data_IF_738660866526
#
_entry.id   IF_738660866526
#
_cell.length_a   1.000
_cell.length_b   1.000
_cell.length_c   1.000
_cell.angle_alpha   90.00
_cell.angle_beta   90.00
_cell.angle_gamma   90.00
#
_symmetry.space_group_name_H-M   'P 1'
#
loop_
_entity.id
_entity.type
_entity.pdbx_description
1 polymer ?
#
# COMPACT_ATOMS: atom_id res chain seq x y z
N UNK A 1 -2.69 -10.94 -17.42
CA UNK A 1 -1.54 -10.40 -17.56
C UNK A 1 -0.41 -11.74 -16.92
N UNK A 2 -0.79 -11.93 -15.72
CA UNK A 2 0.33 -12.51 -14.72
C UNK A 2 0.72 -14.07 -15.33
N UNK A 3 -0.95 -14.31 -15.35
CA UNK A 3 -0.86 -16.20 -16.56
C UNK A 3 0.39 -15.72 -17.77
N UNK A 4 0.28 -14.79 -18.69
CA UNK A 4 1.01 -14.64 -19.53
C UNK A 4 2.32 -15.01 -19.32
N UNK A 5 2.71 -14.32 -18.26
CA UNK A 5 3.88 -14.10 -17.22
C UNK A 5 4.68 -15.38 -16.90
N UNK A 6 3.54 -15.80 -16.31
CA UNK A 6 3.89 -17.30 -15.28
C UNK A 6 4.31 -18.25 -16.15
N UNK A 7 3.48 -18.51 -17.76
CA UNK A 7 3.05 -19.36 -18.89
C UNK A 7 5.29 -19.19 -19.28
N UNK A 8 5.36 -17.80 -19.44
CA UNK A 8 6.95 -17.20 -20.63
C UNK A 8 7.75 -18.04 -19.30
N UNK A 9 7.64 -17.90 -17.91
CA UNK A 9 8.55 -18.28 -16.90
C UNK A 9 8.69 -19.88 -16.74
N UNK A 10 7.23 -20.71 -17.09
CA UNK A 10 7.76 -22.37 -17.33
C UNK A 10 8.08 -22.80 -18.48
N UNK A 11 7.17 -22.11 -19.72
CA UNK A 11 7.67 -22.95 -20.80
C UNK A 11 8.59 -22.15 -21.81
N UNK A 12 9.35 -22.85 -21.82
CA UNK A 12 10.78 -22.13 -22.89
C UNK A 12 10.54 -22.01 -24.17
N UNK A 13 9.50 -22.45 -24.69
CA UNK A 13 9.13 -21.92 -26.07
C UNK A 13 8.30 -21.04 -26.44
N UNK A 14 8.12 -20.56 -25.43
CA UNK A 14 7.34 -19.15 -25.23
C UNK A 14 8.38 -17.60 -24.76
N UNK A 15 9.94 -18.08 -24.22
CA UNK A 15 10.51 -17.26 -24.21
C UNK A 15 11.10 -16.06 -25.05
N UNK A 16 11.22 -16.80 -26.68
CA UNK A 16 11.43 -16.06 -27.90
C UNK A 16 10.59 -15.06 -28.10
N UNK A 17 10.70 -13.74 -28.01
CA UNK A 17 9.76 -12.68 -28.52
C UNK A 17 9.04 -12.73 -29.56
N UNK A 18 10.25 -13.05 -30.77
CA UNK A 18 9.66 -13.58 -31.94
C UNK A 18 8.43 -14.68 -32.38
N UNK A 19 8.90 -15.64 -31.16
CA UNK A 19 8.08 -16.87 -31.10
C UNK A 19 6.29 -16.53 -30.48
N UNK A 20 7.04 -15.92 -29.40
CA UNK A 20 6.00 -15.71 -29.00
C UNK A 20 4.70 -14.50 -29.49
N UNK A 21 5.31 -13.74 -29.92
CA UNK A 21 4.12 -12.71 -30.66
C UNK A 21 3.21 -13.36 -31.63
N UNK A 22 4.23 -14.21 -32.29
CA UNK A 22 3.46 -15.44 -33.19
C UNK A 22 2.26 -16.00 -32.56
N UNK A 23 1.74 -16.04 -30.97
CA UNK A 23 0.81 -17.36 -30.56
C UNK A 23 0.20 -16.41 -30.07
N UNK A 24 -1.69 -16.70 -29.55
CA UNK A 24 -2.43 -16.04 -29.34
C UNK A 24 -1.73 -15.44 -27.53
N UNK A 25 -1.33 -15.74 -27.30
CA UNK A 25 -0.53 -15.00 -25.92
C UNK A 25 0.01 -13.70 -26.18
N UNK A 26 0.51 -14.11 -27.19
CA UNK A 26 1.70 -12.65 -28.00
C UNK A 26 0.42 -11.23 -28.13
N UNK A 27 -0.34 -11.73 -28.65
CA UNK A 27 -1.94 -10.92 -29.18
C UNK A 27 -2.68 -10.30 -27.88
N UNK A 28 -2.99 -11.52 -26.96
CA UNK A 28 -3.47 -11.40 -25.80
C UNK A 28 -2.85 -9.76 -24.63
N UNK A 29 -1.21 -10.48 -24.72
CA UNK A 29 -0.62 -8.90 -23.88
C UNK A 29 -0.64 -8.05 -25.03
N UNK A 30 -0.58 -7.81 -25.83
CA UNK A 30 -0.56 -6.43 -26.80
C UNK A 30 -1.81 -5.69 -26.17
N UNK A 31 -2.89 -6.39 -26.55
CA UNK A 31 -3.99 -6.26 -25.94
C UNK A 31 -4.33 -5.58 -24.65
N UNK A 32 -3.66 -6.34 -24.13
CA UNK A 32 -3.64 -6.20 -22.47
C UNK A 32 -2.63 -4.99 -21.68
N UNK A 33 -1.91 -4.70 -22.56
CA UNK A 33 -0.72 -3.42 -22.62
C UNK A 33 -1.34 -2.36 -23.15
N UNK A 34 -2.20 -2.38 -24.21
CA UNK A 34 -3.15 -1.39 -24.76
C UNK A 34 -3.83 -0.80 -23.72
N UNK A 35 -4.75 -1.48 -22.95
CA UNK A 35 -5.76 -0.86 -21.94
C UNK A 35 -5.04 -0.39 -20.76
N UNK A 36 -3.93 -0.93 -20.50
CA UNK A 36 -3.08 -0.78 -18.86
C UNK A 36 -2.78 1.16 -19.53
N UNK A 37 -1.85 1.22 -20.41
CA UNK A 37 -1.34 2.01 -21.34
C UNK A 37 -2.71 3.50 -21.17
N UNK A 38 -3.64 2.34 -22.01
CA UNK A 38 -4.60 3.76 -22.56
C UNK A 38 -4.98 4.51 -21.46
N UNK A 39 -5.15 4.01 -20.18
CA UNK A 39 -5.49 5.13 -18.98
C UNK A 39 -4.41 6.13 -18.81
N UNK A 40 -3.25 6.16 -18.59
CA UNK A 40 -1.89 6.70 -18.57
C UNK A 40 -2.00 7.75 -19.75
N UNK A 41 -1.82 7.54 -20.91
CA UNK A 41 -1.99 8.04 -22.02
C UNK A 41 -3.43 9.28 -22.26
N UNK A 42 -4.66 8.76 -21.62
CA UNK A 42 -5.68 9.87 -21.67
C UNK A 42 -5.32 10.74 -20.46
N UNK A 43 -4.68 10.05 -19.23
CA UNK A 43 -4.80 11.06 -18.16
C UNK A 43 -3.59 12.26 -18.50
N UNK A 44 -2.22 11.81 -19.09
CA UNK A 44 -1.66 12.57 -19.66
C UNK A 44 -1.98 13.64 -20.89
N UNK A 45 -2.68 13.00 -21.78
CA UNK A 45 -3.29 14.30 -22.68
C UNK A 45 -4.24 15.21 -22.40
N UNK A 46 -4.73 15.05 -21.36
CA UNK A 46 -6.07 15.62 -20.38
C UNK A 46 -4.97 16.60 -19.71
N UNK A 47 -4.05 16.39 -18.98
CA UNK A 47 -3.57 16.77 -17.36
C UNK A 47 -2.24 18.33 -18.97
N UNK A 48 -2.20 17.45 -19.61
CA UNK A 48 -1.40 18.66 -20.83
C UNK A 48 -2.20 19.36 -21.25
N UNK A 49 -3.80 19.20 -21.63
CA UNK A 49 -4.32 20.38 -21.99
C UNK A 49 -4.89 21.51 -21.22
N UNK A 50 -5.17 20.63 -19.75
CA UNK A 50 -5.16 21.72 -18.23
C UNK A 50 -4.37 22.66 -18.41
N UNK A 51 -3.06 22.40 -17.98
CA UNK A 51 -1.92 22.90 -18.35
C UNK A 51 -1.61 24.15 -18.88
N UNK A 52 -1.60 23.58 -20.64
CA UNK A 52 -1.96 24.37 -21.62
C UNK A 52 -2.99 25.66 -21.67
N UNK A 53 -4.45 25.38 -20.84
CA UNK A 53 -5.05 26.23 -20.54
C UNK A 53 -4.66 26.98 -19.35
N UNK A 54 -3.76 27.28 -18.40
CA UNK A 54 -3.64 27.95 -17.51
C UNK A 54 -4.23 27.21 -16.12
N UNK A 55 -5.01 25.99 -16.45
CA UNK A 55 -5.97 25.57 -15.24
C UNK A 55 -4.85 24.95 -14.41
N UNK A 56 -4.59 25.55 -13.60
CA UNK A 56 -3.34 25.26 -12.34
C UNK A 56 -4.31 23.87 -11.59
N UNK A 57 -4.33 22.99 -11.16
CA UNK A 57 -4.75 22.34 -10.54
C UNK A 57 -4.26 22.50 -8.53
N UNK A 58 -4.11 23.70 -8.57
CA UNK A 58 -3.77 23.84 -7.34
C UNK A 58 -5.48 23.29 -6.11
N UNK A 59 -4.81 22.98 -5.32
CA UNK A 59 -6.20 21.91 -4.71
C UNK A 59 -6.50 23.71 -3.64
N UNK A 60 -7.67 24.18 -3.88
CA UNK A 60 -8.44 25.52 -3.44
C UNK A 60 -9.37 24.53 -2.41
N UNK A 61 -9.09 25.75 -1.46
CA UNK A 61 -9.92 25.41 -0.41
C UNK A 61 -11.28 26.23 -0.65
N UNK A 62 -12.24 25.14 0.20
CA UNK A 62 -13.48 25.88 0.01
C UNK A 62 -13.70 26.83 1.43
N UNK A 63 -14.31 27.47 1.02
CA UNK A 63 -13.98 28.88 1.78
C UNK A 63 -14.12 28.56 3.57
N UNK A 64 -13.44 29.29 4.91
CA UNK A 64 -13.32 28.86 5.67
C UNK A 64 -14.75 29.25 6.43
N UNK A 65 -14.84 28.42 7.14
CA UNK A 65 -16.18 28.61 8.68
C UNK A 65 -15.20 29.17 9.69
N UNK A 66 -15.26 30.53 10.17
CA UNK A 66 -14.56 31.20 11.08
C UNK A 66 -15.35 30.39 12.43
N UNK A 67 -14.20 29.62 12.86
CA UNK A 67 -14.27 29.39 14.49
C UNK A 67 -13.45 28.20 14.79
N UNK A 68 -11.72 29.14 14.49
CA UNK A 68 -10.23 28.83 15.30
C UNK A 68 -10.73 28.46 16.66
N UNK A 69 -11.17 27.96 16.98
CA UNK A 69 -10.82 27.61 18.55
C UNK A 69 -9.12 27.00 18.59
N UNK A 70 -8.29 28.04 19.39
CA UNK A 70 -7.16 26.88 19.41
C UNK A 70 -6.74 25.79 19.57
N UNK A 71 -6.56 24.80 18.46
CA UNK A 71 -6.04 24.47 17.94
C UNK A 71 -5.35 23.33 18.91
N UNK A 72 -5.14 22.85 20.04
CA UNK A 72 -4.10 21.87 20.87
C UNK A 72 -3.16 21.92 19.84
N UNK A 73 -1.71 22.14 19.98
CA UNK A 73 -0.67 21.36 19.44
C UNK A 73 -0.61 20.25 20.15
N UNK A 74 -1.26 18.88 20.15
CA UNK A 74 -1.03 17.49 20.28
C UNK A 74 0.58 17.10 19.53
N UNK A 75 0.99 17.82 20.20
CA UNK A 75 2.81 16.76 19.53
C UNK A 75 2.72 15.40 20.15
N UNK A 76 1.80 14.59 18.72
CA UNK A 76 1.91 12.89 18.76
C UNK A 76 3.41 12.53 18.60
N UNK A 77 4.04 12.56 20.29
CA UNK A 77 4.88 11.39 20.62
C UNK A 77 4.81 10.26 20.38
N UNK A 78 5.32 9.61 19.05
CA UNK A 78 5.98 8.30 18.85
C UNK A 78 4.73 7.71 18.16
N UNK A 79 5.11 7.21 17.25
CA UNK A 79 4.40 6.08 16.58
C UNK A 79 3.44 6.78 15.38
N UNK A 80 4.08 7.36 14.37
CA UNK A 80 3.72 7.48 12.78
C UNK A 80 4.43 5.82 12.14
N UNK A 81 3.75 4.97 11.83
CA UNK A 81 4.58 3.65 11.21
C UNK A 81 5.72 3.50 11.39
N UNK A 82 5.63 2.12 12.38
CA UNK A 82 6.76 1.05 12.85
C UNK A 82 8.45 1.66 12.91
N UNK A 83 7.87 2.86 13.39
CA UNK A 83 9.48 3.53 13.63
C UNK A 83 10.18 2.73 14.90
N UNK A 84 11.12 1.83 14.59
CA UNK A 84 12.02 1.34 15.67
C UNK A 84 13.12 2.15 15.84
N UNK A 85 12.85 2.00 17.06
CA UNK A 85 14.35 3.16 17.79
C UNK A 85 15.66 2.93 17.04
N UNK A 86 16.06 4.46 16.52
CA UNK A 86 17.49 4.26 15.80
C UNK A 86 17.77 4.18 14.78
N UNK A 87 16.79 3.73 13.86
CA UNK A 87 16.66 3.94 12.48
C UNK A 87 16.01 4.90 11.86
N UNK A 88 16.35 6.36 10.76
CA UNK A 88 15.55 6.76 10.27
C UNK A 88 15.70 6.06 8.80
N UNK A 89 14.41 6.00 8.50
CA UNK A 89 14.06 5.69 7.04
C UNK A 89 13.99 7.17 6.36
N UNK A 90 14.51 7.26 5.32
CA UNK A 90 14.84 8.64 4.72
C UNK A 90 12.88 9.35 4.08
N UNK A 91 12.02 8.34 4.28
CA UNK A 91 10.73 8.43 4.41
C UNK A 91 10.31 8.57 5.79
N UNK A 92 10.49 9.08 6.73
CA UNK A 92 9.77 8.93 8.32
C UNK A 92 9.67 10.45 8.50
N UNK A 93 8.94 10.59 9.57
CA UNK A 93 8.13 12.10 9.34
C UNK A 93 8.73 12.99 10.06
N UNK A 94 9.35 13.91 9.44
CA UNK A 94 10.21 15.14 10.18
C UNK A 94 8.91 15.97 10.97
N UNK A 95 9.29 16.51 12.07
CA UNK A 95 8.39 17.17 12.67
C UNK A 95 7.54 18.63 12.25
N UNK A 96 7.91 18.76 10.88
CA UNK A 96 7.85 20.01 9.95
C UNK A 96 6.71 19.37 8.94
N UNK A 97 6.82 18.01 9.01
CA UNK A 97 5.18 17.66 8.19
C UNK A 97 3.67 17.44 8.64
N UNK A 98 3.41 18.02 10.17
CA UNK A 98 2.31 18.12 10.65
C UNK A 98 1.93 19.64 9.57
N UNK A 99 0.25 19.29 9.34
CA UNK A 99 -0.16 20.60 8.38
C UNK A 99 -0.47 19.88 7.05
N UNK A 100 -1.65 21.30 6.75
CA UNK A 100 -1.92 21.33 5.30
C UNK A 100 -1.34 21.82 4.56
N UNK A 101 0.03 20.89 3.86
CA UNK A 101 0.79 21.41 3.15
C UNK A 101 0.30 21.55 1.76
N UNK A 102 -0.25 22.49 0.80
CA UNK A 102 -0.58 22.26 -0.63
C UNK A 102 0.39 21.54 -0.77
N UNK A 103 0.22 20.47 -1.62
CA UNK A 103 1.17 19.05 -2.69
C UNK A 103 0.65 19.65 -3.47
N UNK A 104 1.12 19.64 -5.05
CA UNK A 104 0.59 19.38 -6.46
C UNK A 104 0.70 17.89 -6.75
N UNK A 105 -0.29 17.65 -7.62
CA UNK A 105 -0.20 15.88 -8.21
C UNK A 105 1.14 15.84 -9.17
N UNK A 106 1.58 14.60 -8.78
CA UNK A 106 2.54 13.62 -8.89
C UNK A 106 2.90 14.29 -10.23
N UNK A 107 1.84 13.68 -11.37
CA UNK A 107 2.12 14.45 -12.76
C UNK A 107 2.45 15.80 -13.02
N UNK A 108 1.34 16.30 -12.24
CA UNK A 108 1.99 18.60 -12.68
C UNK A 108 3.43 18.52 -11.81
N UNK A 109 3.88 18.02 -10.83
CA UNK A 109 5.44 17.93 -10.48
C UNK A 109 5.98 17.45 -11.58
N UNK A 110 6.04 16.67 -12.23
CA UNK A 110 6.60 16.18 -12.73
C UNK A 110 6.61 16.88 -14.23
N UNK A 111 5.59 17.22 -14.99
CA UNK A 111 6.00 18.65 -15.44
C UNK A 111 6.32 20.31 -15.31
N UNK A 112 6.44 20.67 -13.96
CA UNK A 112 6.89 21.52 -13.64
C UNK A 112 8.56 21.02 -13.38
N UNK A 113 9.20 19.94 -12.98
CA UNK A 113 10.50 19.55 -13.20
C UNK A 113 11.00 19.60 -14.32
N UNK A 114 10.23 18.93 -15.86
CA UNK A 114 10.64 19.16 -17.05
C UNK A 114 10.88 20.63 -17.64
N UNK A 115 10.18 21.26 -17.05
CA UNK A 115 10.81 23.16 -17.82
C UNK A 115 11.55 23.67 -16.78
N UNK A 116 11.89 23.20 -15.44
CA UNK A 116 12.88 23.75 -14.69
C UNK A 116 14.01 23.30 -14.88
N UNK A 117 14.59 22.67 -16.29
CA UNK A 117 16.24 22.30 -16.27
C UNK A 117 16.34 20.85 -16.00
N UNK A 118 16.05 19.92 -15.37
CA UNK A 118 15.75 18.46 -15.33
C UNK A 118 15.07 18.04 -16.50
N UNK A 119 16.02 17.77 -17.43
CA UNK A 119 15.74 16.99 -18.53
C UNK A 119 14.61 15.38 -18.43
N UNK A 120 13.65 15.71 -18.54
CA UNK A 120 12.70 14.45 -18.53
C UNK A 120 12.18 14.93 -19.71
N UNK A 121 11.96 13.93 -20.42
CA UNK A 121 11.24 13.62 -21.92
C UNK A 121 10.13 13.44 -21.72
N UNK A 122 9.51 13.87 -22.38
CA UNK A 122 7.78 13.10 -22.38
C UNK A 122 7.43 11.93 -22.21
N UNK A 123 8.44 10.85 -22.62
CA UNK A 123 8.34 9.64 -22.62
C UNK A 123 9.16 9.07 -21.35
N UNK A 124 9.92 9.45 -20.98
CA UNK A 124 10.26 9.45 -19.27
C UNK A 124 9.34 9.77 -18.42
N UNK A 125 8.52 11.02 -18.16
CA UNK A 125 7.39 10.97 -17.60
C UNK A 125 6.14 10.25 -17.64
N UNK A 126 5.64 9.98 -19.05
CA UNK A 126 5.19 8.65 -19.29
C UNK A 126 5.74 7.36 -18.15
N UNK A 127 6.75 6.67 -18.56
CA UNK A 127 7.12 5.53 -17.65
C UNK A 127 7.51 6.01 -16.74
N UNK A 128 7.53 6.89 -15.92
CA UNK A 128 7.37 6.77 -14.35
C UNK A 128 6.01 7.33 -14.03
N UNK A 129 4.89 7.50 -14.69
CA UNK A 129 3.71 8.37 -14.19
C UNK A 129 3.00 6.52 -14.26
N UNK A 130 3.51 5.71 -15.32
CA UNK A 130 3.16 3.99 -15.95
C UNK A 130 3.51 3.60 -14.28
N UNK A 131 4.37 3.93 -14.25
CA UNK A 131 5.38 2.56 -12.99
C UNK A 131 4.92 3.27 -11.64
N UNK A 132 4.31 4.40 -11.08
CA UNK A 132 3.79 4.32 -10.18
C UNK A 132 2.42 4.25 -9.84
N UNK A 133 1.38 4.34 -11.12
CA UNK A 133 0.25 3.67 -11.67
C UNK A 133 -0.10 2.44 -11.28
N UNK A 134 0.94 1.64 -11.61
CA UNK A 134 0.79 -0.03 -11.38
C UNK A 134 1.21 -0.35 -10.01
N UNK A 135 2.29 0.38 -9.57
CA UNK A 135 2.89 -0.40 -8.14
C UNK A 135 1.92 0.15 -6.89
N UNK A 136 0.90 1.73 -7.45
CA UNK A 136 0.00 2.25 -6.36
C UNK A 136 -1.44 1.14 -6.31
N UNK A 137 -1.91 0.33 -7.76
CA UNK A 137 -2.70 0.04 -8.04
C UNK A 137 -3.17 -1.63 -6.80
N UNK A 138 -2.06 -2.07 -7.34
CA UNK A 138 -2.24 -3.91 -7.70
C UNK A 138 -1.67 -4.41 -6.38
N UNK A 139 -0.84 -3.55 -5.39
CA UNK A 139 -0.65 -3.66 -3.70
C UNK A 139 -1.75 -3.23 -2.91
N UNK A 140 -2.22 -1.92 -3.27
CA UNK A 140 -3.25 -1.22 -2.28
C UNK A 140 -4.49 -2.01 -2.28
N UNK A 141 -4.94 -2.70 -4.07
CA UNK A 141 -6.01 -2.88 -4.20
C UNK A 141 -6.09 -4.77 -3.21
N UNK A 142 -4.79 -5.45 -3.43
CA UNK A 142 -4.68 -7.09 -2.58
C UNK A 142 -4.80 -6.35 -0.94
N UNK A 143 -3.77 -5.43 -0.72
CA UNK A 143 -3.72 -5.33 0.62
C UNK A 143 -5.30 -5.05 1.19
N UNK A 144 -5.84 -4.14 1.08
CA UNK A 144 -7.46 -3.94 1.42
C UNK A 144 -8.16 -4.92 1.15
N UNK A 145 -8.54 -5.99 0.00
CA UNK A 145 -8.71 -7.30 -0.06
C UNK A 145 -8.80 -8.20 1.09
N UNK A 146 -7.44 -8.37 1.57
CA UNK A 146 -6.57 -9.30 2.63
C UNK A 146 -7.32 -8.79 3.78
N UNK A 147 -7.20 -7.42 3.81
CA UNK A 147 -8.02 -6.49 5.47
C UNK A 147 -9.23 -7.01 5.47
N UNK A 148 -10.09 -7.17 4.90
CA UNK A 148 -11.71 -7.09 4.38
C UNK A 148 -11.73 -8.69 4.55
N UNK A 149 -11.28 -9.55 3.99
CA UNK A 149 -11.34 -10.66 3.97
C UNK A 149 -11.20 -11.15 5.63
N UNK A 150 -10.25 -11.02 6.29
CA UNK A 150 -9.90 -10.95 7.25
C UNK A 150 -10.95 -10.46 8.79
N UNK A 151 -10.84 -9.44 7.99
CA UNK A 151 -12.11 -8.48 9.16
C UNK A 151 -13.61 -9.17 8.97
N UNK A 152 -13.78 -10.28 8.02
CA UNK A 152 -15.00 -10.98 7.58
C UNK A 152 -14.80 -12.30 8.20
N UNK A 153 -13.42 -12.76 9.03
CA UNK A 153 -13.23 -14.01 9.70
C UNK A 153 -13.40 -13.56 10.87
N UNK A 154 -12.66 -12.37 11.20
CA UNK A 154 -12.48 -12.24 12.86
C UNK A 154 -13.65 -10.83 13.43
N UNK A 155 -14.86 -11.42 13.89
CA UNK A 155 -15.93 -10.57 14.08
C UNK A 155 -15.48 -9.50 15.24
N UNK A 156 -15.09 -10.49 16.04
CA UNK A 156 -14.49 -9.69 17.88
C UNK A 156 -13.11 -8.49 16.86
N UNK A 157 -12.25 -8.78 16.39
CA UNK A 157 -11.79 -7.74 15.40
C UNK A 157 -12.87 -6.23 14.99
N UNK A 158 -12.96 -7.12 14.14
CA UNK A 158 -13.86 -5.89 13.23
C UNK A 158 -14.80 -4.81 13.88
N UNK A 159 -15.53 -5.69 15.25
CA UNK A 159 -16.03 -4.78 16.50
C UNK A 159 -15.49 -3.70 16.93
N UNK A 160 -14.08 -4.06 17.70
CA UNK A 160 -13.64 -3.01 17.83
C UNK A 160 -12.62 -1.93 16.78
N UNK A 161 -12.65 -2.00 16.00
CA UNK A 161 -12.29 -1.27 14.24
C UNK A 161 -13.34 -0.52 14.03
N UNK A 162 -14.38 -1.24 14.42
CA UNK A 162 -15.96 -0.21 14.28
C UNK A 162 -16.10 0.35 15.31
N UNK A 163 -15.43 -0.11 16.37
CA UNK A 163 -16.14 1.01 17.64
C UNK A 163 -15.34 2.16 17.87
N UNK A 164 -13.46 2.46 17.42
CA UNK A 164 -12.74 3.35 16.97
C UNK A 164 -13.27 4.32 15.81
N UNK A 165 -13.98 3.65 14.64
CA UNK A 165 -14.27 4.50 13.62
C UNK A 165 -15.93 5.21 14.07
N UNK A 166 -16.88 4.57 15.16
CA UNK A 166 -17.55 5.54 15.47
C UNK A 166 -17.21 6.18 16.87
N UNK A 167 -16.03 6.35 17.33
CA UNK A 167 -15.81 7.28 18.46
C UNK A 167 -15.15 8.17 17.52
N UNK A 168 -14.22 8.34 16.48
CA UNK A 168 -14.11 9.46 15.68
C UNK A 168 -14.89 10.42 15.10
N UNK A 169 -15.94 9.67 14.60
CA UNK A 169 -16.70 10.12 13.30
C UNK A 169 -18.37 10.12 14.00
N UNK A 170 -18.71 9.74 14.72
CA UNK A 170 -20.32 9.48 15.49
C UNK A 170 -21.20 9.39 14.50
N UNK A 171 -22.18 10.12 14.35
CA UNK A 171 -23.05 9.95 13.50
C UNK A 171 -22.80 10.50 11.80
N UNK A 172 -21.80 11.23 11.77
CA UNK A 172 -20.92 11.72 10.64
C UNK A 172 -20.63 11.04 9.01
N UNK A 173 -21.49 11.62 7.84
CA UNK A 173 -20.82 11.36 6.96
C UNK A 173 -19.70 11.99 6.24
N UNK A 174 -19.08 12.37 7.28
CA UNK A 174 -18.26 13.30 6.26
C UNK A 174 -16.67 12.84 6.01
N UNK A 175 -15.91 13.09 4.90
CA UNK A 175 -14.94 12.34 4.34
C UNK A 175 -14.00 12.52 5.59
N UNK A 176 -12.85 11.30 5.32
CA UNK A 176 -12.17 11.26 6.41
C UNK A 176 -11.27 12.26 6.36
N UNK A 177 -10.77 12.95 7.18
CA UNK A 177 -9.46 14.45 7.55
C UNK A 177 -8.65 13.99 7.78
N UNK A 178 -7.46 14.21 7.15
CA UNK A 178 -5.84 13.95 7.60
C UNK A 178 -5.40 13.77 9.39
N UNK A 179 -6.65 14.74 10.43
CA UNK A 179 -6.22 14.26 11.33
C UNK A 179 -6.92 12.95 12.17
N UNK A 180 -8.11 12.74 11.73
CA UNK A 180 -8.96 11.15 11.66
C UNK A 180 -8.25 10.62 11.60
N UNK A 181 -7.30 10.51 10.24
CA UNK A 181 -6.15 9.20 9.74
C UNK A 181 -5.01 9.09 11.13
N UNK A 182 -4.90 10.08 11.59
CA UNK A 182 -3.49 9.42 12.93
C UNK A 182 -4.77 8.84 14.19
N UNK A 183 -5.55 9.38 14.60
CA UNK A 183 -6.67 8.55 15.70
C UNK A 183 -7.20 7.20 15.21
N UNK A 184 -6.99 6.98 13.79
CA UNK A 184 -7.45 5.24 13.55
C UNK A 184 -5.95 4.74 14.06
N UNK A 185 -5.71 4.07 15.16
CA UNK A 185 -4.98 3.19 15.91
C UNK A 185 -4.91 2.36 14.94
N UNK A 186 -5.92 1.72 16.21
CA UNK A 186 -6.45 -0.08 16.27
C UNK A 186 -6.69 -0.48 14.78
N UNK A 187 -7.27 0.42 13.73
CA UNK A 187 -7.36 -0.25 12.41
C UNK A 187 -6.07 0.03 11.85
N UNK A 188 -5.18 0.58 12.03
CA UNK A 188 -3.31 0.89 11.55
C UNK A 188 -2.91 -0.65 11.91
N UNK A 189 -3.31 -0.81 13.70
CA UNK A 189 -3.05 -1.95 13.59
C UNK A 189 -3.42 -3.36 13.09
N UNK A 190 -4.78 -3.46 12.90
CA UNK A 190 -4.69 -4.74 12.11
C UNK A 190 -4.62 -4.75 10.25
N UNK A 191 -4.45 -3.30 10.24
CA UNK A 191 -3.70 -3.01 8.86
C UNK A 191 -2.11 -3.66 8.48
N UNK A 192 -1.53 -3.15 9.71
CA UNK A 192 -0.09 -4.21 10.16
C UNK A 192 0.10 -5.46 9.76
N UNK A 193 -0.65 -5.77 10.56
CA UNK A 193 -0.92 -7.64 10.88
C UNK A 193 -1.12 -8.37 9.23
N UNK A 194 -2.67 -6.78 8.50
CA UNK A 194 -2.99 -7.75 7.63
C UNK A 194 -1.42 -7.88 6.56
N UNK A 195 -0.43 -6.31 6.67
CA UNK A 195 0.57 -6.75 5.87
C UNK A 195 1.68 -8.08 6.33
N UNK A 196 1.45 -7.89 7.31
CA UNK A 196 2.41 -9.08 8.30
C UNK A 196 2.29 -10.36 7.82
N UNK A 197 0.68 -10.94 7.77
CA UNK A 197 0.20 -12.07 7.43
C UNK A 197 0.47 -12.39 5.80
N UNK A 198 -0.27 -11.55 5.33
CA UNK A 198 -0.67 -10.98 3.76
C UNK A 198 -0.12 -10.26 3.05
N UNK A 199 1.33 -10.22 3.06
CA UNK A 199 1.97 -8.65 2.39
C UNK A 199 2.22 -8.87 0.62
N UNK A 200 1.30 -7.94 -0.22
CA UNK A 200 1.21 -7.93 -1.31
C UNK A 200 2.86 -8.46 -1.86
N UNK A 201 3.52 -8.27 -1.88
CA UNK A 201 4.90 -8.67 -2.52
C UNK A 201 5.60 -9.81 -1.04
N UNK A 202 5.51 -10.52 -1.53
CA UNK A 202 6.27 -11.42 -0.30
C UNK A 202 7.13 -11.97 -0.45
N UNK A 203 7.91 -11.80 -1.62
CA UNK A 203 9.35 -12.33 -1.81
C UNK A 203 9.82 -10.77 -2.47
N UNK A 204 11.42 -10.57 -2.33
CA UNK A 204 12.26 -9.45 -3.38
C UNK A 204 13.73 -10.04 -3.57
N UNK A 205 13.91 -9.94 -4.63
CA UNK A 205 15.04 -10.98 -4.99
C UNK A 205 15.85 -9.65 -5.38
N UNK A 206 17.54 -10.00 -4.98
CA UNK A 206 18.77 -9.12 -5.39
C UNK A 206 19.58 -9.63 -6.48
N UNK A 207 20.46 -8.87 -7.77
CA UNK A 207 21.39 -10.10 -7.89
C UNK A 207 22.59 -9.05 -7.29
N UNK A 208 23.62 -9.97 -6.97
CA UNK A 208 24.95 -9.68 -6.04
C UNK A 208 26.19 -9.39 -7.07
N UNK A 209 26.71 -8.10 -7.00
CA UNK A 209 27.71 -7.54 -8.18
C UNK A 209 29.36 -7.84 -8.07
N UNK A 210 28.87 -8.10 -6.81
CA UNK A 210 30.63 -7.70 -5.87
C UNK A 210 30.31 -9.22 -4.86
N UNK A 211 31.37 -9.95 -4.89
CA UNK A 211 31.65 -10.83 -3.44
C UNK A 211 30.71 -10.54 -2.02
N UNK A 212 29.99 -10.39 -1.51
CA UNK A 212 29.07 -10.42 -0.56
C UNK A 212 29.41 -11.11 0.81
N UNK A 213 30.62 -10.54 1.50
CA UNK A 213 30.87 -11.25 3.16
C UNK A 213 29.51 -10.93 4.05
N UNK A 214 28.92 -11.77 4.40
CA UNK A 214 27.65 -12.13 5.45
C UNK A 214 27.98 -13.30 7.00
N UNK A 215 28.22 -12.52 8.05
CA UNK A 215 28.73 -13.17 8.54
C UNK A 215 30.28 -13.80 8.45
N UNK A 216 30.22 -15.19 8.73
CA UNK A 216 31.15 -16.51 8.38
C UNK A 216 31.01 -16.84 6.51
N UNK A 217 29.98 -16.22 6.15
CA UNK A 217 29.91 -16.90 4.48
C UNK A 217 30.44 -15.65 3.14
N UNK A 218 30.81 -16.25 2.02
CA UNK A 218 30.77 -15.44 1.42
C UNK A 218 29.85 -15.54 -0.23
N UNK A 219 29.12 -15.12 -0.27
CA UNK A 219 28.30 -14.66 -1.51
C UNK A 219 28.59 -14.31 -2.34
N UNK A 220 29.30 -15.32 -3.30
CA UNK A 220 29.86 -14.67 -4.83
C UNK A 220 29.06 -13.86 -5.38
N UNK A 221 29.75 -13.11 -6.33
CA UNK A 221 29.56 -12.65 -7.48
C UNK A 221 28.83 -13.10 -8.36
N UNK A 222 27.59 -12.26 -9.11
CA UNK A 222 26.84 -13.10 -9.87
C UNK A 222 25.19 -13.94 -9.42
N UNK A 223 25.44 -14.45 -7.95
CA UNK A 223 24.40 -15.17 -6.90
C UNK A 223 23.06 -14.25 -6.83
N UNK A 224 21.97 -14.82 -6.95
CA UNK A 224 20.44 -14.14 -6.39
C UNK A 224 20.58 -14.49 -4.96
N UNK A 225 20.24 -13.46 -4.34
CA UNK A 225 19.67 -13.46 -3.33
C UNK A 225 18.07 -13.81 -3.02
N UNK A 226 17.51 -14.11 -2.00
CA UNK A 226 16.10 -13.97 -2.12
C UNK A 226 15.69 -13.89 -0.67
N UNK A 227 15.04 -12.65 -0.66
CA UNK A 227 14.81 -12.26 1.12
C UNK A 227 12.75 -12.93 0.57
N UNK A 228 12.60 -13.40 2.00
CA UNK A 228 11.04 -13.91 1.73
C UNK A 228 10.81 -13.40 2.96
N UNK A 229 9.77 -11.90 2.57
CA UNK A 229 8.96 -11.20 3.43
C UNK A 229 7.89 -12.06 4.10
N UNK A 230 7.05 -12.89 3.35
CA UNK A 230 6.13 -13.70 3.73
C UNK A 230 6.70 -14.30 5.37
N UNK A 231 7.90 -15.49 4.74
CA UNK A 231 8.21 -16.30 5.78
C UNK A 231 9.03 -15.53 7.16
N UNK A 232 9.55 -14.30 7.09
CA UNK A 232 10.45 -14.20 7.84
C UNK A 232 9.23 -12.98 8.75
N UNK A 233 8.40 -12.92 8.42
CA UNK A 233 7.09 -12.39 9.15
C UNK A 233 6.19 -13.21 9.81
N UNK A 234 6.28 -14.68 9.73
CA UNK A 234 5.76 -15.94 10.11
C UNK A 234 7.29 -16.13 11.32
N UNK A 235 8.30 -15.48 11.55
CA UNK A 235 9.21 -16.38 12.35
C UNK A 235 8.61 -16.50 13.73
N UNK A 236 8.61 -17.53 14.58
CA UNK A 236 7.81 -17.60 15.86
C UNK A 236 8.90 -16.74 17.13
N UNK A 237 10.12 -16.47 17.13
CA UNK A 237 11.05 -15.58 17.93
C UNK A 237 10.42 -14.35 18.00
N UNK A 238 10.02 -13.30 16.98
CA UNK A 238 9.42 -12.18 16.47
C UNK A 238 8.10 -12.16 16.67
N UNK A 239 7.30 -13.39 16.57
CA UNK A 239 5.54 -13.14 16.60
C UNK A 239 5.13 -14.16 17.30
N UNK A 240 4.91 -14.53 18.52
CA UNK A 240 4.51 -15.68 19.13
C UNK A 240 3.09 -15.83 18.46
N UNK A 241 3.30 -17.29 17.80
CA UNK A 241 1.63 -17.87 17.22
C UNK A 241 1.44 -17.18 15.76
N UNK A 242 2.52 -16.97 15.14
CA UNK A 242 2.57 -15.98 14.06
C UNK A 242 1.57 -16.31 12.87
N UNK A 243 0.65 -17.45 12.74
CA UNK A 243 -0.39 -17.78 11.84
C UNK A 243 -1.85 -17.19 12.63
N UNK A 244 -1.75 -16.57 13.77
CA UNK A 244 -3.16 -15.98 14.62
C UNK A 244 -2.93 -14.61 14.01
N UNK A 245 -3.78 -14.45 13.54
CA UNK A 245 -4.25 -12.90 13.43
C UNK A 245 -4.18 -12.07 14.71
N UNK A 246 -3.40 -11.46 14.87
CA UNK A 246 -3.24 -10.58 16.32
C UNK A 246 -2.67 -9.03 15.98
N UNK A 247 -3.99 -7.88 16.15
CA UNK A 247 -3.14 -6.76 15.94
C UNK A 247 -2.53 -5.90 17.01
N UNK A 248 -2.00 -6.79 18.39
CA UNK A 248 -1.44 -6.42 19.32
C UNK A 248 -0.35 -6.76 19.00
N UNK A 249 0.29 -7.70 17.79
CA UNK A 249 1.37 -7.77 17.77
C UNK A 249 2.30 -6.13 17.35
N UNK A 250 1.30 -5.13 17.27
CA UNK A 250 1.35 -4.02 16.76
C UNK A 250 1.38 -3.10 17.80
N UNK A 251 0.96 -3.56 19.03
CA UNK A 251 1.23 -2.53 20.10
C UNK A 251 2.60 -1.55 20.17
N UNK A 252 2.68 -0.39 20.60
CA UNK A 252 3.94 0.82 20.60
C UNK A 252 4.77 -0.26 21.62
N UNK A 253 4.12 -0.59 22.59
CA UNK A 253 5.57 -1.91 23.38
C UNK A 253 6.16 -2.38 22.82
N UNK A 254 5.34 -3.48 22.30
CA UNK A 254 5.90 -4.52 21.02
C UNK A 254 6.86 -4.26 20.34
N UNK A 255 6.53 -2.48 19.45
CA UNK A 255 7.19 -2.29 18.22
C UNK A 255 8.51 -1.81 18.77
N UNK A 256 8.48 -1.00 19.56
CA UNK A 256 9.51 -0.35 19.82
C UNK A 256 10.89 -1.40 20.60
N UNK A 257 10.85 -2.75 20.57
CA UNK A 257 11.24 -3.51 20.82
C UNK A 257 11.66 -4.53 19.67
N UNK A 258 11.05 -4.13 18.54
CA UNK A 258 11.17 -5.20 17.64
C UNK A 258 12.31 -4.88 16.58
N UNK A 259 12.77 -5.43 16.13
CA UNK A 259 14.11 -4.78 15.78
C UNK A 259 13.31 -4.99 14.17
N UNK A 260 13.84 -3.43 13.23
CA UNK A 260 13.30 -3.09 12.04
C UNK A 260 13.52 -3.48 10.61
N UNK A 261 14.38 -4.84 10.56
CA UNK A 261 13.68 -5.63 9.01
C UNK A 261 13.31 -7.10 9.93
N UNK A 262 12.48 -6.98 11.24
CA UNK A 262 11.76 -8.10 11.35
C UNK A 262 10.20 -7.89 10.60
N UNK A 263 9.89 -6.27 10.37
CA UNK A 263 8.59 -6.24 9.62
C UNK A 263 8.97 -5.36 8.43
N UNK A 264 8.85 -5.85 7.22
CA UNK A 264 9.29 -4.88 6.16
C UNK A 264 8.25 -4.98 4.95
N UNK A 265 6.84 -5.19 4.83
CA UNK A 265 6.07 -5.06 4.11
C UNK A 265 6.23 -4.14 3.47
N UNK A 266 7.07 -3.14 2.89
CA UNK A 266 7.26 -1.95 2.08
C UNK A 266 8.99 -2.10 1.76
N UNK A 267 9.23 -3.66 1.97
CA UNK A 267 10.92 -3.38 2.07
C UNK A 267 11.83 -2.34 2.94
N UNK A 268 12.90 -2.28 2.70
CA UNK A 268 13.70 -1.50 3.65
C UNK A 268 15.02 -0.98 2.92
N UNK A 269 15.60 0.12 3.65
CA UNK A 269 16.61 1.17 3.08
C UNK A 269 16.77 1.44 1.77
N UNK A 270 17.38 1.82 0.99
CA UNK A 270 17.32 2.80 -0.57
C UNK A 270 16.54 2.24 -1.43
N UNK A 271 15.99 1.24 -1.26
CA UNK A 271 15.21 0.14 -2.65
C UNK A 271 13.49 0.05 -1.32
N UNK A 272 13.48 1.13 -0.55
CA UNK A 272 12.47 0.72 -0.29
C UNK A 272 10.93 1.63 -0.78
N UNK A 273 9.89 1.46 0.11
CA UNK A 273 8.49 1.62 -1.23
C UNK A 273 8.42 3.23 -0.87
N UNK A 274 8.67 3.87 -2.15
CA UNK A 274 8.44 5.26 -2.33
C UNK A 274 6.99 5.72 -1.56
N UNK A 275 6.11 4.95 -2.03
CA UNK A 275 4.32 4.86 -1.64
C UNK A 275 3.98 4.59 -0.16
N UNK A 276 4.75 4.59 0.65
CA UNK A 276 4.47 3.78 1.33
C UNK A 276 3.65 4.58 2.34
N UNK A 277 3.57 6.01 2.63
CA UNK A 277 3.27 7.22 3.26
C UNK A 277 1.33 7.21 2.28
N UNK A 278 1.57 7.00 1.42
CA UNK A 278 0.52 7.32 0.35
C UNK A 278 -0.57 6.33 0.31
N UNK A 279 0.23 5.03 0.61
CA UNK A 279 -0.35 3.67 0.49
C UNK A 279 -1.60 3.47 1.87
N UNK A 280 -0.12 3.60 3.02
CA UNK A 280 -1.30 3.75 4.64
C UNK A 280 -2.17 4.79 4.39
N UNK A 281 -1.62 5.75 3.82
CA UNK A 281 -2.61 7.28 4.17
C UNK A 281 -4.19 6.78 3.06
N UNK A 282 -4.14 5.80 2.40
CA UNK A 282 -5.10 5.56 1.05
C UNK A 282 -5.91 4.55 1.54
N UNK A 283 -5.18 3.53 2.56
CA UNK A 283 -5.90 2.25 2.92
C UNK A 283 -6.88 3.04 4.03
N UNK A 284 -6.69 3.49 4.90
CA UNK A 284 -7.39 4.01 5.95
C UNK A 284 -8.19 4.66 5.69
N UNK A 285 -7.88 5.65 4.81
CA UNK A 285 -9.23 6.47 4.03
C UNK A 285 -10.30 5.57 3.55
N UNK A 286 -9.81 4.63 2.91
CA UNK A 286 -10.72 3.31 1.77
C UNK A 286 -11.60 2.48 2.73
N UNK A 287 -10.50 2.20 3.82
CA UNK A 287 -10.91 1.22 4.73
C UNK A 287 -11.89 1.47 5.73
N UNK A 288 -12.00 2.60 6.58
CA UNK A 288 -12.70 3.62 7.28
C UNK A 288 -13.65 3.90 6.75
N UNK A 289 -13.85 3.87 5.46
CA UNK A 289 -15.21 4.41 4.71
C UNK A 289 -15.89 3.28 4.32
N UNK A 290 -15.29 2.07 4.15
CA UNK A 290 -15.97 0.56 4.33
C UNK A 290 -16.43 0.09 5.59
N UNK A 291 -15.64 0.12 6.44
CA UNK A 291 -16.05 -0.44 8.12
C UNK A 291 -17.11 0.60 8.26
N UNK A 292 -17.11 2.18 8.18
CA UNK A 292 -18.10 2.91 8.55
C UNK A 292 -20.00 2.69 7.63
N UNK A 293 -19.78 2.19 7.23
CA UNK A 293 -20.76 2.07 6.50
C UNK A 293 -21.61 0.23 5.95
N UNK A 294 -20.24 -0.90 6.13
CA UNK A 294 -20.44 -1.96 6.25
C UNK A 294 -20.05 -2.90 7.42
N UNK A 295 -20.78 -4.03 7.59
CA UNK A 295 -19.97 -4.82 8.47
C UNK A 295 -19.62 -6.20 7.38
N UNK A 296 -18.05 -6.24 6.96
CA UNK A 296 -18.02 -7.23 6.45
C UNK A 296 -18.54 -8.72 6.64
N UNK A 297 -18.53 -10.18 6.32
CA UNK A 297 -19.08 -11.27 6.56
C UNK A 297 -17.69 -12.25 5.62
N UNK A 298 -17.62 -13.22 5.98
CA UNK A 298 -16.88 -14.25 5.09
C UNK A 298 -17.42 -15.59 5.35
N UNK A 299 -17.48 -16.90 4.24
CA UNK A 299 -17.80 -17.64 4.55
C UNK A 299 -16.72 -18.54 4.45
N UNK A 300 -15.76 -17.85 4.14
CA UNK A 300 -14.66 -18.94 4.12
C UNK A 300 -13.18 -18.73 5.71
N UNK A 301 -12.97 -19.90 6.13
CA UNK A 301 -12.37 -18.93 7.22
C UNK A 301 -11.04 -19.03 7.03
N UNK A 302 -10.31 -17.97 7.47
CA UNK A 302 -8.49 -17.90 7.53
C UNK A 302 -7.80 -18.94 7.13
N UNK A 303 -8.01 -20.15 7.87
CA UNK A 303 -7.26 -21.35 7.44
C UNK A 303 -7.46 -21.95 6.40
N UNK A 304 -8.50 -21.86 5.62
CA UNK A 304 -8.77 -21.82 4.40
C UNK A 304 -8.85 -21.39 3.26
N UNK A 305 -7.31 -19.96 3.39
CA UNK A 305 -7.31 -19.35 1.81
C UNK A 305 -6.27 -20.14 1.46
N UNK A 306 -6.68 -19.76 0.14
CA UNK A 306 -5.66 -20.48 -0.70
C UNK A 306 -4.78 -19.45 -1.51
N UNK A 307 -3.68 -19.33 -0.71
CA UNK A 307 -2.88 -18.00 -1.53
C UNK A 307 -2.42 -18.63 -2.32
N UNK A 308 -2.26 -17.42 -3.36
CA UNK A 308 -1.77 -17.36 -4.86
C UNK A 308 -0.22 -16.55 -5.59
N UNK A 309 0.87 -17.05 -5.14
CA UNK A 309 2.03 -15.74 -5.40
C UNK A 309 2.07 -15.76 -7.18
N UNK A 310 1.84 -14.78 -7.42
CA UNK A 310 2.27 -14.36 -8.49
C UNK A 310 3.02 -13.42 -8.66
N UNK A 311 2.67 -12.64 -9.36
CA UNK A 311 3.78 -10.64 -9.29
C UNK A 311 3.11 -10.13 -7.78
N UNK A 312 2.21 -10.31 -7.44
CA UNK A 312 1.07 -10.10 -5.85
C UNK A 312 0.66 -11.13 -5.99
N UNK A 313 1.00 -11.03 -4.34
CA UNK A 313 -0.24 -12.03 -3.31
C UNK A 313 -1.34 -11.95 -3.53
N UNK A 314 -2.30 -13.00 -3.84
CA UNK A 314 -3.59 -12.97 -3.64
C UNK A 314 -4.12 -14.21 -3.32
N UNK A 315 -5.78 -14.15 -3.67
CA UNK A 315 -6.26 -15.73 -2.61
C UNK A 315 -6.73 -16.44 -4.30
N UNK A 316 -6.68 -17.57 -4.55
CA UNK A 316 -6.75 -18.11 -5.79
C UNK A 316 -7.95 -18.61 -6.35
N UNK A 317 -9.36 -18.39 -4.84
CA UNK A 317 -10.35 -18.62 -5.22
C UNK A 317 -11.42 -16.89 -4.91
N UNK A 318 -10.55 -15.82 -5.29
CA UNK A 318 -10.79 -14.68 -5.07
C UNK A 318 -11.22 -14.13 -3.62
N UNK A 319 -11.51 -12.76 -3.30
CA UNK A 319 -11.38 -12.72 -1.73
C UNK A 319 -13.37 -12.30 -1.61
N UNK A 320 -14.06 -13.42 -2.36
CA UNK A 320 -15.16 -13.87 -1.40
C UNK A 320 -15.58 -13.46 -0.51
N UNK A 321 -16.34 -12.07 -0.24
CA UNK A 321 -17.29 -11.37 0.78
C UNK A 321 -18.17 -11.17 0.64
N UNK A 322 -19.50 -10.92 1.86
CA UNK A 322 -20.41 -10.23 1.77
C UNK A 322 -20.17 -8.88 2.57
N UNK A 323 -20.48 -7.85 1.83
CA UNK A 323 -20.76 -6.62 2.80
C UNK A 323 -22.29 -6.25 2.94
N UNK A 324 -22.87 -6.26 4.37
CA UNK A 324 -23.95 -5.88 4.88
C UNK A 324 -23.74 -4.46 5.78
N UNK A 325 -24.50 -3.99 5.16
CA UNK A 325 -25.21 -2.57 5.20
C UNK A 325 -25.31 -2.49 6.86
N UNK A 326 -24.75 -1.57 7.70
CA UNK A 326 -24.31 -1.30 9.00
C UNK A 326 -25.48 0.24 9.29
N UNK A 327 -26.39 0.19 10.52
CA UNK A 327 -26.46 1.49 11.08
C UNK A 327 -25.44 2.48 11.61
N UNK A 328 -25.06 3.54 10.86
CA UNK A 328 -24.05 4.63 11.73
C UNK A 328 -24.53 4.82 13.42
N UNK A 329 -23.43 4.37 14.28
CA UNK A 329 -24.09 5.05 15.72
C UNK A 329 -24.82 6.42 15.83
N UNK A 330 -25.57 6.14 16.70
CA UNK A 330 -26.21 7.73 16.98
C UNK A 330 -25.38 8.14 17.97
N UNK A 331 -25.60 9.66 18.09
CA UNK A 331 -24.80 10.55 18.71
C UNK A 331 -25.27 10.52 20.26
N UNK A 332 -25.11 9.45 21.11
CA UNK A 332 -24.77 9.72 22.15
C UNK A 332 -24.77 11.51 23.07
N UNK A 333 -26.00 11.71 23.04
CA UNK A 333 -25.67 13.43 23.25
C UNK A 333 -25.26 13.80 24.58
#
# INVERSE_FOLDING_TARGET
>A
MCDILHLRHTKVWLRPDWLFNLTKYGKDQIRLLEIIHGLTKKVIARKKQEYKSGKRNILHDTEQSSNAKTAKITSVEGLSFGQAAGLKDDLDVDDNDVGEKKRQAFLDLLMEAGQNGSVLTDEEVKEQVDTIMFEGHDTTAAASSFFLSVMGCHPDIQEKVIQELDEIFGDSDRPATFQDTLEMKYLERCLMETLRMYPPVPVIARTINTDLKLGNYTIPAGATVIVTTFKMHRQPHIYPNPEVFNPDNFLPEKTANRHYYAFVPFSAGPRSCVGRKYAMLKLKIILSTIMRNFRVKSDIKESDFRLQADIILKRAEGFKIRLVPRKRAATTA
#
